data_IF_533814504644
#
_entry.id   IF_533814504644
#
_cell.length_a   1.000
_cell.length_b   1.000
_cell.length_c   1.000
_cell.angle_alpha   90.00
_cell.angle_beta   90.00
_cell.angle_gamma   90.00
#
_symmetry.space_group_name_H-M   'P 1'
#
loop_
_entity.id
_entity.type
_entity.pdbx_description
1 polymer ?
#
# COMPACT_ATOMS: atom_id res chain seq x y z
N UNK A 1 19.18 -4.66 9.08
CA UNK A 1 18.64 -4.49 7.38
C UNK A 1 17.04 -5.49 7.21
N UNK A 2 16.10 -4.89 7.02
CA UNK A 2 14.60 -4.95 6.77
C UNK A 2 14.65 -6.06 5.55
N UNK A 3 14.10 -7.07 6.22
CA UNK A 3 14.03 -8.04 4.54
C UNK A 3 12.44 -7.78 4.38
N UNK A 4 12.02 -7.15 3.88
CA UNK A 4 10.75 -6.97 3.26
C UNK A 4 10.52 -8.48 2.63
N UNK A 5 9.61 -8.83 3.58
CA UNK A 5 8.70 -9.99 3.07
C UNK A 5 8.51 -10.34 1.65
N UNK A 6 10.03 -11.26 1.40
CA UNK A 6 9.36 -12.03 0.05
C UNK A 6 9.39 -11.80 -1.42
N UNK A 7 10.63 -11.17 -2.48
CA UNK A 7 9.85 -10.89 -3.84
C UNK A 7 9.08 -11.80 -4.22
N UNK A 8 8.68 -13.53 -4.03
CA UNK A 8 8.01 -14.41 -4.00
C UNK A 8 6.64 -13.97 -4.04
N UNK A 9 5.86 -13.08 -3.19
CA UNK A 9 4.59 -12.55 -2.78
C UNK A 9 4.38 -11.67 -3.88
N UNK A 10 5.47 -10.95 -4.16
CA UNK A 10 5.13 -9.89 -5.53
C UNK A 10 4.85 -10.74 -6.67
N UNK A 11 6.10 -11.57 -7.29
CA UNK A 11 5.51 -12.04 -7.97
C UNK A 11 4.17 -12.95 -8.43
N UNK A 12 4.42 -13.31 -7.35
CA UNK A 12 2.69 -14.09 -7.62
C UNK A 12 1.76 -13.24 -7.64
N UNK A 13 1.55 -12.46 -7.12
CA UNK A 13 0.72 -11.08 -7.45
C UNK A 13 0.35 -10.48 -8.67
N UNK A 14 1.71 -10.10 -9.59
CA UNK A 14 1.96 -9.87 -10.46
C UNK A 14 1.29 -10.96 -11.59
N UNK A 15 1.61 -12.45 -11.51
CA UNK A 15 1.66 -13.46 -12.41
C UNK A 15 0.30 -13.60 -12.57
N UNK A 16 -0.08 -13.99 -11.37
CA UNK A 16 -1.78 -14.22 -11.43
C UNK A 16 -2.80 -13.33 -10.91
N UNK A 17 -2.34 -12.05 -10.69
CA UNK A 17 -3.23 -11.06 -10.82
C UNK A 17 -4.13 -10.85 -9.42
N UNK A 18 -3.81 -11.74 -8.70
CA UNK A 18 -4.51 -12.06 -7.07
C UNK A 18 -3.32 -12.74 -6.02
N UNK A 19 -3.09 -12.41 -4.89
CA UNK A 19 -2.50 -12.59 -3.92
C UNK A 19 -2.37 -11.78 -2.70
N UNK A 20 -1.62 -11.79 -1.79
CA UNK A 20 -1.52 -10.93 -0.60
C UNK A 20 -0.32 -10.64 -0.15
N UNK A 21 0.38 -9.55 0.20
CA UNK A 21 1.24 -9.01 0.33
C UNK A 21 1.24 -8.06 1.99
N UNK A 22 2.20 -8.67 2.80
CA UNK A 22 2.73 -8.33 4.46
C UNK A 22 3.60 -6.58 4.02
N UNK A 23 2.79 -5.74 4.56
CA UNK A 23 3.33 -4.40 4.37
C UNK A 23 3.47 -3.88 6.14
N UNK A 24 5.17 -3.78 6.25
CA UNK A 24 5.65 -3.46 7.85
C UNK A 24 6.20 -2.71 7.76
N UNK A 25 5.87 -1.84 9.14
CA UNK A 25 6.57 -0.11 9.09
C UNK A 25 8.17 -0.50 9.19
N UNK A 26 8.94 1.08 9.11
CA UNK A 26 10.07 0.50 8.89
C UNK A 26 10.44 1.20 10.68
N UNK A 27 11.25 0.82 11.16
CA UNK A 27 11.47 0.45 12.57
C UNK A 27 13.08 0.54 12.73
N UNK A 28 14.03 1.13 13.73
CA UNK A 28 14.71 1.65 13.83
C UNK A 28 14.96 1.45 15.82
N UNK A 29 16.39 0.68 16.15
CA UNK A 29 16.51 0.76 17.81
C UNK A 29 17.03 2.12 18.19
N UNK A 30 17.30 2.93 18.86
CA UNK A 30 17.87 3.79 19.52
C UNK A 30 18.28 4.03 20.70
N UNK A 31 19.32 4.22 21.19
CA UNK A 31 19.96 4.78 22.91
C UNK A 31 19.41 5.97 23.19
N UNK A 32 18.51 6.01 24.09
CA UNK A 32 18.64 7.06 24.83
C UNK A 32 18.62 7.26 26.34
N UNK A 33 20.04 7.63 26.38
CA UNK A 33 20.97 7.00 27.39
C UNK A 33 20.97 5.95 28.16
N UNK A 34 19.85 5.64 29.58
CA UNK A 34 20.27 4.36 29.63
C UNK A 34 19.59 3.34 29.15
N UNK A 35 18.17 3.84 29.08
CA UNK A 35 17.31 3.32 28.35
C UNK A 35 17.46 3.07 26.58
N UNK A 36 17.05 1.61 26.20
CA UNK A 36 16.15 1.79 24.84
C UNK A 36 15.02 2.22 24.18
N UNK A 37 15.00 2.93 22.95
CA UNK A 37 13.96 2.90 22.09
C UNK A 37 13.76 2.54 21.33
N UNK A 38 12.36 2.37 20.93
CA UNK A 38 11.84 2.38 19.93
C UNK A 38 11.17 3.33 18.79
N UNK A 39 12.33 3.71 17.72
CA UNK A 39 11.63 4.56 16.94
C UNK A 39 10.91 4.37 15.29
N UNK A 40 9.99 4.44 15.73
CA UNK A 40 9.10 4.23 14.05
C UNK A 40 9.34 5.18 13.05
N UNK A 41 9.38 5.54 12.36
CA UNK A 41 9.74 6.21 10.75
C UNK A 41 8.99 6.28 9.59
N UNK A 42 8.74 4.81 9.63
CA UNK A 42 7.55 5.09 8.43
C UNK A 42 6.31 3.94 8.91
N UNK A 43 5.13 4.30 8.75
CA UNK A 43 4.16 3.50 9.02
C UNK A 43 3.41 3.03 7.08
N UNK A 44 2.39 2.11 7.55
CA UNK A 44 1.99 1.31 6.49
C UNK A 44 0.80 2.11 6.27
N UNK A 45 0.76 1.40 4.89
CA UNK A 45 -0.77 2.48 3.98
C UNK A 45 -1.86 2.58 4.45
N UNK A 46 -2.57 3.20 4.63
CA UNK A 46 -4.11 3.58 5.24
C UNK A 46 -4.01 2.88 6.27
N UNK A 47 -3.27 3.75 7.43
CA UNK A 47 -2.93 3.71 8.75
C UNK A 47 -3.00 4.94 9.03
N UNK A 48 -3.93 5.94 10.16
CA UNK A 48 -4.15 6.89 10.55
C UNK A 48 -2.97 7.02 11.59
N UNK A 49 -1.88 7.78 11.72
CA UNK A 49 -1.03 8.47 12.77
C UNK A 49 -1.71 8.25 14.13
N UNK A 50 -2.29 8.81 14.27
CA UNK A 50 -3.45 9.40 15.50
C UNK A 50 -3.90 8.24 16.16
N UNK A 51 -4.68 7.44 15.53
CA UNK A 51 -5.00 5.84 15.89
C UNK A 51 -4.07 4.99 16.18
N UNK A 52 -3.24 4.94 15.73
CA UNK A 52 -2.24 4.05 15.84
C UNK A 52 -0.82 4.62 17.49
N UNK A 53 -1.42 5.91 17.69
CA UNK A 53 -0.60 6.24 19.01
C UNK A 53 -1.93 5.84 20.35
N UNK A 54 -2.78 5.70 19.71
CA UNK A 54 -3.83 5.81 20.96
C UNK A 54 -4.47 4.49 20.88
N UNK A 55 -3.79 3.76 19.72
CA UNK A 55 -3.91 1.84 20.12
C UNK A 55 -2.59 1.54 21.06
N UNK A 56 -1.94 2.24 20.60
CA UNK A 56 -0.34 1.77 21.53
C UNK A 56 -0.54 2.33 22.80
N UNK A 57 -0.78 3.59 23.04
CA UNK A 57 -1.06 3.65 24.18
C UNK A 57 -2.26 3.36 25.28
N UNK A 58 -3.15 2.48 24.48
CA UNK A 58 -4.47 1.88 24.87
C UNK A 58 -3.65 0.34 25.08
N UNK A 59 -2.39 -0.37 24.79
CA UNK A 59 -1.57 -1.52 25.34
C UNK A 59 -0.56 -1.06 26.25
N UNK A 60 -0.52 0.23 26.45
CA UNK A 60 0.25 -0.14 27.21
C UNK A 60 -0.09 0.19 28.76
N UNK A 61 -1.56 1.03 28.90
CA UNK A 61 -2.13 1.69 30.07
C UNK A 61 -3.27 -0.07 30.13
N UNK A 62 -3.67 -0.60 29.22
CA UNK A 62 -4.72 -1.10 29.76
C UNK A 62 -3.63 -2.88 29.77
N UNK A 63 -3.15 -3.22 31.22
CA UNK A 63 -3.35 -4.79 31.27
C UNK A 63 -4.43 -5.29 31.75
N UNK A 64 -5.22 -5.38 30.71
CA UNK A 64 -6.49 -5.46 30.84
C UNK A 64 -7.09 -6.91 30.19
N UNK A 65 -7.30 -7.97 31.15
CA UNK A 65 -8.28 -8.89 30.67
C UNK A 65 -9.71 -8.36 30.37
N UNK A 66 -9.75 -8.47 28.80
CA UNK A 66 -11.12 -8.16 28.36
C UNK A 66 -11.49 -9.64 28.65
N UNK A 67 -11.97 -9.91 29.66
CA UNK A 67 -13.49 -11.09 30.01
C UNK A 67 -14.28 -10.19 29.32
N UNK A 68 -15.65 -10.65 28.57
CA UNK A 68 -16.83 -10.05 28.21
C UNK A 68 -16.15 -9.43 26.78
N UNK A 69 -16.44 -9.83 25.45
CA UNK A 69 -17.50 -9.76 24.47
C UNK A 69 -17.84 -10.95 23.36
N UNK A 70 -17.85 -12.11 24.07
CA UNK A 70 -18.82 -13.05 23.89
C UNK A 70 -19.23 -13.91 24.19
N UNK A 71 -21.26 -14.58 24.49
CA UNK A 71 -21.84 -14.72 25.48
C UNK A 71 -21.50 -16.27 25.48
N UNK A 72 -20.41 -17.28 26.09
CA UNK A 72 -20.08 -18.30 26.64
C UNK A 72 -21.30 -20.04 26.70
N UNK A 73 -22.36 -20.32 25.83
CA UNK A 73 -23.28 -20.55 26.21
C UNK A 73 -23.17 -22.04 26.60
N UNK A 74 -21.85 -22.46 26.51
CA UNK A 74 -21.75 -23.75 27.05
C UNK A 74 -20.81 -23.64 27.82
N UNK A 75 -20.92 -23.91 29.20
CA UNK A 75 -19.86 -24.78 30.36
C UNK A 75 -19.61 -25.77 30.11
N UNK A 76 -18.28 -25.40 29.78
CA UNK A 76 -17.09 -26.10 30.41
C UNK A 76 -15.42 -25.78 30.74
N UNK A 77 -15.37 -25.96 32.51
CA UNK A 77 -14.65 -25.55 32.82
C UNK A 77 -13.67 -24.05 33.03
N UNK A 78 -13.83 -23.18 33.64
CA UNK A 78 -12.84 -21.76 33.87
C UNK A 78 -11.46 -22.22 34.29
N UNK A 79 -10.62 -23.49 33.43
CA UNK A 79 -9.03 -23.49 33.72
C UNK A 79 -8.31 -23.26 32.74
N UNK A 80 -9.16 -22.95 31.08
CA UNK A 80 -8.68 -22.38 30.14
C UNK A 80 -8.28 -21.10 29.64
N UNK A 81 -8.27 -20.37 30.90
CA UNK A 81 -8.16 -18.66 30.69
C UNK A 81 -6.67 -18.62 30.97
N UNK A 82 -5.44 -19.38 30.52
CA UNK A 82 -4.20 -19.64 30.95
C UNK A 82 -3.88 -18.78 29.53
N UNK A 83 -4.16 -18.89 28.30
CA UNK A 83 -3.61 -18.47 27.12
C UNK A 83 -3.09 -16.58 26.87
N UNK A 84 -2.24 -16.25 27.75
CA UNK A 84 -1.13 -15.02 27.58
C UNK A 84 -1.77 -14.15 27.23
N UNK A 85 -2.70 -13.19 27.35
CA UNK A 85 -2.60 -11.84 27.15
C UNK A 85 -1.11 -11.33 27.42
N UNK A 86 -0.20 -11.21 26.09
CA UNK A 86 0.90 -10.59 26.62
C UNK A 86 0.85 -8.91 26.25
N UNK A 87 0.13 -8.55 27.47
CA UNK A 87 0.33 -6.80 27.76
C UNK A 87 1.69 -6.35 27.38
N UNK A 88 1.83 -5.49 26.63
CA UNK A 88 3.19 -4.56 26.46
C UNK A 88 3.82 -4.33 27.87
N UNK A 89 4.32 -5.26 28.51
CA UNK A 89 4.63 -5.27 30.07
C UNK A 89 6.10 -4.17 30.02
N UNK A 90 6.66 -4.20 28.89
CA UNK A 90 8.61 -3.99 28.79
C UNK A 90 8.06 -2.34 28.27
N UNK A 91 7.28 -1.64 27.91
CA UNK A 91 7.01 -0.60 27.41
C UNK A 91 6.59 0.32 28.25
N UNK A 92 7.18 1.51 28.31
CA UNK A 92 7.18 2.81 29.69
C UNK A 92 6.29 3.40 28.81
N UNK A 93 6.05 4.60 27.91
CA UNK A 93 5.39 5.33 27.37
C UNK A 93 5.82 5.37 26.05
N UNK A 94 4.75 6.17 25.31
CA UNK A 94 4.86 6.89 23.65
C UNK A 94 4.70 8.46 23.63
N UNK A 95 5.82 8.83 22.79
CA UNK A 95 5.79 9.92 22.65
C UNK A 95 5.89 10.09 21.13
N UNK A 96 4.73 11.12 20.52
CA UNK A 96 5.15 11.53 19.28
C UNK A 96 5.80 13.16 19.41
N UNK A 97 7.03 12.59 18.19
CA UNK A 97 8.18 13.89 18.12
C UNK A 97 7.88 14.00 16.16
N UNK A 98 6.67 14.39 15.50
CA UNK A 98 6.59 14.35 14.50
C UNK A 98 6.70 15.10 13.90
N UNK A 99 7.34 15.74 13.06
CA UNK A 99 7.61 17.37 12.35
C UNK A 99 7.06 17.44 10.93
N UNK A 100 7.09 18.08 10.48
CA UNK A 100 6.70 18.71 8.98
C UNK A 100 7.84 17.80 8.23
N UNK A 101 8.73 17.45 8.63
CA UNK A 101 9.53 16.81 7.74
C UNK A 101 9.33 15.00 7.73
N UNK A 102 8.70 14.77 8.78
CA UNK A 102 9.05 13.12 8.44
C UNK A 102 8.02 12.28 10.20
N UNK A 103 7.74 11.33 9.81
CA UNK A 103 7.22 11.05 11.06
C UNK A 103 8.22 10.03 12.05
N UNK A 104 7.55 10.63 13.51
CA UNK A 104 9.12 9.77 13.96
C UNK A 104 7.99 9.91 15.46
N UNK A 105 7.11 8.43 15.47
CA UNK A 105 6.87 7.96 16.74
C UNK A 105 7.65 7.23 17.82
N UNK A 106 8.38 7.70 19.11
CA UNK A 106 9.31 7.43 19.97
C UNK A 106 8.54 6.20 21.12
N UNK A 107 8.87 4.78 21.11
CA UNK A 107 8.42 4.37 21.75
C UNK A 107 9.38 3.97 23.38
N UNK A 108 9.13 4.16 24.34
CA UNK A 108 10.68 3.90 24.86
C UNK A 108 10.27 2.85 25.90
N UNK A 109 11.57 2.17 26.33
CA UNK A 109 11.41 0.92 26.43
C UNK A 109 12.02 0.92 28.18
N UNK A 110 11.27 -0.26 29.14
CA UNK A 110 11.67 -0.68 30.33
C UNK A 110 13.29 -0.96 30.50
N UNK A 111 14.03 -0.86 31.65
CA UNK A 111 15.29 -0.89 31.84
C UNK A 111 15.97 -2.86 31.80
N UNK A 112 14.89 -3.65 31.91
CA UNK A 112 14.80 -5.03 32.03
C UNK A 112 13.92 -5.94 31.01
N UNK A 113 14.03 -4.92 29.87
CA UNK A 113 12.80 -5.23 28.49
C UNK A 113 14.08 -5.54 27.46
N UNK A 114 13.71 -6.87 26.07
CA UNK A 114 14.41 -6.68 25.48
C UNK A 114 13.34 -6.40 24.34
N UNK A 115 14.41 -5.88 23.74
CA UNK A 115 13.91 -4.44 22.22
C UNK A 115 13.15 -5.17 21.34
N UNK A 116 13.80 -6.40 20.83
CA UNK A 116 13.18 -7.33 20.02
C UNK A 116 12.13 -7.98 20.51
N UNK A 117 11.95 -8.56 21.27
CA UNK A 117 10.56 -9.32 22.05
C UNK A 117 9.68 -7.89 22.16
N UNK A 118 9.48 -6.19 22.56
CA UNK A 118 9.10 -5.55 22.09
C UNK A 118 8.42 -5.41 21.16
N UNK A 119 9.42 -5.37 19.60
CA UNK A 119 9.28 -5.23 18.16
C UNK A 119 8.06 -6.53 17.71
N UNK A 120 8.55 -7.44 18.04
CA UNK A 120 8.02 -8.64 17.93
C UNK A 120 6.68 -8.39 18.00
N UNK A 121 6.29 -7.73 19.50
CA UNK A 121 4.82 -7.80 20.21
C UNK A 121 4.26 -6.81 19.36
N UNK A 122 4.63 -5.35 19.16
CA UNK A 122 4.33 -4.41 18.50
C UNK A 122 3.98 -4.58 17.13
N UNK A 123 4.66 -5.36 16.21
CA UNK A 123 4.22 -5.93 15.32
C UNK A 123 3.09 -6.76 15.05
N UNK A 124 2.19 -7.64 15.73
CA UNK A 124 1.45 -8.82 16.44
C UNK A 124 0.05 -7.63 17.00
N UNK A 125 0.39 -7.24 17.60
CA UNK A 125 -0.71 -6.36 18.17
C UNK A 125 -1.26 -5.05 17.94
N UNK A 126 -0.43 -4.40 17.13
CA UNK A 126 -0.61 -3.15 16.48
C UNK A 126 -0.81 -3.14 15.16
N UNK A 127 -1.53 -2.00 14.36
CA UNK A 127 -1.03 -1.88 12.26
C UNK A 127 -0.09 -1.40 12.13
N UNK A 128 1.30 -1.92 12.92
CA UNK A 128 2.09 -1.77 12.07
C UNK A 128 2.61 -2.89 11.25
N UNK A 129 1.97 -4.09 11.27
CA UNK A 129 2.12 -4.85 10.14
C UNK A 129 0.69 -5.33 9.79
N UNK A 130 0.50 -4.98 8.33
CA UNK A 130 -0.83 -5.13 7.14
C UNK A 130 -0.54 -6.10 6.81
N UNK A 131 -1.56 -7.07 6.36
CA UNK A 131 -1.73 -8.13 5.31
C UNK A 131 -2.74 -7.57 4.34
N UNK A 132 -2.37 -6.75 3.27
CA UNK A 132 -2.96 -6.44 2.09
C UNK A 132 -3.15 -7.34 0.89
N UNK A 133 -4.52 -7.72 0.36
CA UNK A 133 -5.22 -8.94 -0.21
C UNK A 133 -5.10 -7.71 -1.51
N UNK A 134 -4.75 -7.92 -2.92
CA UNK A 134 -4.57 -7.75 -3.92
C UNK A 134 -5.33 -8.59 -4.89
N UNK A 135 -6.24 -7.95 -5.45
CA UNK A 135 -6.92 -8.50 -6.44
C UNK A 135 -6.82 -7.21 -8.17
N UNK A 136 -6.39 -7.72 -9.02
CA UNK A 136 -6.41 -6.89 -10.22
C UNK A 136 -7.20 -7.30 -11.18
N UNK A 137 -8.51 -6.38 -11.04
CA UNK A 137 -10.12 -6.78 -12.19
C UNK A 137 -10.03 -5.36 -12.81
N UNK A 138 -10.07 -5.77 -13.95
CA UNK A 138 -9.92 -4.76 -14.96
C UNK A 138 -10.97 -4.66 -16.03
N UNK A 139 -12.05 -3.62 -16.51
CA UNK A 139 -12.65 -3.78 -17.45
C UNK A 139 -12.08 -3.97 -18.75
N UNK A 140 -12.35 -5.46 -19.70
CA UNK A 140 -12.25 -5.33 -21.23
C UNK A 140 -13.24 -5.20 -21.85
N UNK A 141 -13.73 -4.76 -22.75
CA UNK A 141 -14.87 -4.65 -23.45
C UNK A 141 -16.23 -4.53 -22.92
N UNK A 142 -16.12 -3.72 -21.83
CA UNK A 142 -17.03 -4.06 -20.57
C UNK A 142 -17.68 -5.15 -19.70
N UNK A 143 -16.22 -5.81 -19.60
CA UNK A 143 -16.98 -7.37 -18.91
C UNK A 143 -15.63 -7.11 -17.81
N UNK A 144 -15.82 -7.76 -16.55
CA UNK A 144 -14.56 -7.73 -15.34
C UNK A 144 -14.17 -8.71 -15.90
N UNK A 145 -12.71 -8.57 -16.02
CA UNK A 145 -11.43 -9.87 -16.03
C UNK A 145 -10.79 -9.38 -15.15
N UNK A 146 -10.42 -10.42 -14.31
CA UNK A 146 -8.98 -10.68 -13.61
C UNK A 146 -8.04 -10.28 -14.79
N UNK A 147 -7.18 -9.78 -14.58
CA UNK A 147 -5.92 -9.93 -15.38
C UNK A 147 -4.40 -9.52 -14.66
N UNK A 148 -3.17 -10.15 -15.47
CA UNK A 148 -1.90 -10.47 -14.92
C UNK A 148 -1.25 -9.02 -15.47
N UNK A 149 -0.27 -8.97 -14.44
CA UNK A 149 0.38 -7.64 -15.21
C UNK A 149 0.46 -7.85 -16.16
N UNK A 150 1.53 -8.58 -16.99
CA UNK A 150 1.66 -8.82 -18.19
C UNK A 150 0.86 -8.43 -19.15
N UNK A 151 -0.58 -8.82 -19.07
CA UNK A 151 -1.89 -9.02 -20.09
C UNK A 151 -2.06 -7.00 -19.74
N UNK A 152 -1.87 -6.57 -18.92
CA UNK A 152 -2.40 -5.10 -18.63
C UNK A 152 -1.38 -4.66 -19.26
N UNK A 153 -0.15 -4.69 -19.38
CA UNK A 153 0.86 -3.80 -20.44
C UNK A 153 0.73 -3.83 -21.54
N UNK A 154 0.41 -5.50 -22.25
CA UNK A 154 0.35 -5.09 -23.55
C UNK A 154 -1.19 -4.88 -23.92
N UNK A 155 -2.22 -4.70 -23.37
CA UNK A 155 -3.50 -4.10 -24.11
C UNK A 155 -3.00 -2.70 -23.32
N UNK A 156 -2.52 -2.49 -22.20
CA UNK A 156 -2.19 -0.46 -22.53
C UNK A 156 -0.99 -0.14 -23.90
N UNK A 157 -0.51 -0.81 -24.21
CA UNK A 157 0.30 -0.49 -25.39
C UNK A 157 0.03 -0.79 -26.61
N UNK A 158 -1.36 -1.63 -26.60
CA UNK A 158 -1.79 -1.67 -27.74
C UNK A 158 -2.98 -0.36 -27.91
N UNK A 159 -3.43 0.27 -26.73
CA UNK A 159 -3.94 1.22 -26.63
C UNK A 159 -3.34 2.67 -26.96
N UNK A 160 -2.16 2.83 -26.38
CA UNK A 160 -1.31 4.01 -26.80
C UNK A 160 -0.81 4.19 -28.57
N UNK A 161 -0.79 2.80 -28.49
CA UNK A 161 -0.40 2.26 -30.48
C UNK A 161 -1.38 3.20 -31.11
N UNK A 162 -2.47 3.14 -30.86
CA UNK A 162 -4.49 3.65 -31.79
C UNK A 162 -4.24 5.30 -30.97
N UNK A 163 -4.05 5.11 -30.11
CA UNK A 163 -3.94 6.78 -29.24
C UNK A 163 -2.88 8.00 -30.10
N UNK A 164 -1.65 6.79 -30.74
CA UNK A 164 -0.35 7.56 -31.20
C UNK A 164 -1.03 7.99 -32.57
N UNK A 165 -1.61 6.97 -33.55
CA UNK A 165 -1.40 7.14 -34.57
C UNK A 165 -2.87 7.77 -35.01
N UNK A 166 -4.31 8.19 -34.26
CA UNK A 166 -5.55 8.97 -34.07
C UNK A 166 -4.39 9.99 -33.88
N UNK A 167 -3.85 10.38 -32.92
CA UNK A 167 -2.97 11.92 -32.76
C UNK A 167 -2.15 12.58 -34.12
N UNK A 168 -1.61 11.20 -34.33
CA UNK A 168 -0.42 11.54 -35.73
C UNK A 168 -1.58 11.96 -36.66
N UNK A 169 -2.78 11.53 -37.48
CA UNK A 169 -4.00 11.47 -38.94
C UNK A 169 -4.77 12.99 -38.63
N UNK A 170 -4.15 13.73 -36.92
CA UNK A 170 -5.23 14.64 -36.38
C UNK A 170 -3.71 15.65 -36.36
N UNK A 171 -2.65 15.65 -36.45
CA UNK A 171 -1.92 16.22 -37.20
C UNK A 171 -2.20 16.89 -38.79
N UNK A 172 -3.07 18.03 -38.56
CA UNK A 172 -3.02 18.61 -39.76
C UNK A 172 -1.84 18.55 -40.46
N UNK A 173 -1.69 18.53 -42.13
CA UNK A 173 -1.06 18.30 -42.81
C UNK A 173 -1.12 20.37 -43.46
N UNK A 174 -0.85 20.93 -42.05
CA UNK A 174 -0.54 22.63 -42.14
C UNK A 174 1.01 22.68 -42.41
N UNK A 175 2.08 21.27 -42.27
CA UNK A 175 3.24 21.43 -42.71
C UNK A 175 3.27 21.19 -44.59
N UNK A 176 2.31 20.51 -45.41
CA UNK A 176 2.34 20.80 -46.60
C UNK A 176 1.90 21.52 -47.78
N UNK A 177 1.00 22.87 -46.84
CA UNK A 177 0.50 24.34 -47.18
C UNK A 177 1.73 25.10 -47.40
N UNK A 178 3.27 25.05 -47.52
CA UNK A 178 4.33 26.14 -47.42
C UNK A 178 5.00 25.79 -48.79
N UNK A 179 4.90 24.72 -49.36
CA UNK A 179 5.68 24.07 -50.33
C UNK A 179 5.10 24.15 -52.01
N UNK A 180 4.35 24.48 -51.85
CA UNK A 180 3.17 24.64 -52.96
C UNK A 180 2.99 25.84 -54.05
N UNK A 181 4.00 27.02 -53.82
CA UNK A 181 4.49 28.47 -54.48
C UNK A 181 5.45 27.97 -55.91
N UNK A 182 5.52 26.84 -56.37
CA UNK A 182 6.86 26.95 -57.62
C UNK A 182 6.10 26.17 -59.10
N UNK A 183 4.84 25.14 -58.34
CA UNK A 183 4.37 24.66 -60.06
C UNK A 183 2.98 24.57 -59.72
N UNK A 184 2.31 25.20 -60.75
CA UNK A 184 0.93 25.09 -60.97
C UNK A 184 0.77 24.02 -61.33
N UNK A 185 -0.42 23.74 -60.49
CA UNK A 185 -1.62 22.23 -61.44
C UNK A 185 -2.70 22.23 -60.29
N UNK A 186 -3.83 21.90 -60.25
CA UNK A 186 -5.09 22.13 -59.83
C UNK A 186 -5.25 20.59 -58.95
N UNK A 187 -5.46 20.98 -58.00
CA UNK A 187 -5.85 19.78 -57.08
C UNK A 187 -7.40 19.35 -56.87
N UNK A 188 -7.39 18.21 -57.48
CA UNK A 188 -8.91 17.76 -57.60
C UNK A 188 -9.46 16.65 -56.04
N UNK A 189 -10.56 17.17 -55.92
CA UNK A 189 -10.91 16.27 -54.79
C UNK A 189 -10.35 15.90 -53.47
N UNK A 190 -10.69 17.09 -52.07
CA UNK A 190 -10.62 16.38 -51.06
C UNK A 190 -11.60 15.63 -50.78
N UNK A 191 -12.16 14.33 -50.45
CA UNK A 191 -13.02 13.38 -50.40
C UNK A 191 -12.88 13.68 -48.46
N UNK A 192 -13.55 14.18 -48.17
CA UNK A 192 -14.25 14.48 -46.82
C UNK A 192 -14.33 13.36 -45.85
N UNK A 193 -13.07 12.76 -44.87
CA UNK A 193 -13.15 12.05 -43.87
C UNK A 193 -14.31 12.21 -43.05
N UNK A 194 -15.44 11.22 -43.04
CA UNK A 194 -16.83 11.19 -42.03
C UNK A 194 -16.11 11.75 -41.01
N UNK A 195 -16.90 13.19 -40.05
CA UNK A 195 -16.87 13.12 -38.26
C UNK A 195 -17.07 12.24 -37.60
N UNK A 196 -17.45 11.23 -38.16
CA UNK A 196 -18.23 10.20 -37.41
C UNK A 196 -17.10 9.30 -36.35
N UNK A 197 -15.84 9.74 -36.99
CA UNK A 197 -14.83 8.07 -36.20
C UNK A 197 -13.82 9.38 -34.99
N UNK A 198 -14.45 9.89 -34.46
CA UNK A 198 -13.95 10.53 -32.99
C UNK A 198 -15.20 10.59 -32.00
N UNK A 199 -15.17 9.61 -31.47
CA UNK A 199 -15.72 10.01 -30.32
C UNK A 199 -15.36 8.27 -29.44
#
# INVERSE_FOLDING_TARGET
MQELSCGAEVRSVYADGMGSLTIRAKMHVEKVGQREALVISEIPYSTNKSALVERIAELVTKKVCRMHDFPCILNISRSECSTHMQTLQGVSDVRDESDREGLRLVVETKRNADVNEIHSLLLKHTRLELKMNCNMVVLRGREPVRMCLMEQLHEFTKFRRVVIRNKARCVPLVSLLNLQNSCGQPIRSATRVPRSACI
#
